data_IF_111655148240
#
_entry.id   IF_111655148240
#
_cell.length_a   1.000
_cell.length_b   1.000
_cell.length_c   1.000
_cell.angle_alpha   90.00
_cell.angle_beta   90.00
_cell.angle_gamma   90.00
#
_symmetry.space_group_name_H-M   'P 1'
#
loop_
_entity.id
_entity.type
_entity.pdbx_description
1 polymer ?
#
# COMPACT_ATOMS: atom_id res chain seq x y z
N UNK A 1 1.27 12.61 12.16
CA UNK A 1 1.33 12.08 13.13
C UNK A 1 2.03 10.55 12.23
N UNK A 2 3.37 10.48 13.42
CA UNK A 2 4.19 9.12 12.47
C UNK A 2 3.59 7.86 12.92
N UNK A 3 3.08 6.92 11.39
CA UNK A 3 3.07 5.59 11.77
C UNK A 3 4.07 5.00 12.29
N UNK A 4 3.02 4.03 13.55
CA UNK A 4 3.87 3.04 14.19
C UNK A 4 4.06 2.07 12.91
N UNK A 5 5.59 1.60 12.73
CA UNK A 5 5.76 0.69 12.16
C UNK A 5 5.76 -0.45 12.74
N UNK A 6 5.36 -1.83 12.25
CA UNK A 6 4.96 -3.15 12.77
C UNK A 6 6.33 -3.20 13.26
N UNK A 7 6.52 -4.59 14.89
CA UNK A 7 7.37 -5.25 14.95
C UNK A 7 8.33 -6.31 14.23
N UNK A 8 7.74 -6.61 12.81
CA UNK A 8 8.51 -7.60 11.88
C UNK A 8 8.81 -6.51 10.66
N UNK A 9 10.49 -6.89 10.87
CA UNK A 9 11.49 -7.18 10.26
C UNK A 9 11.23 -7.57 8.58
N UNK A 10 10.53 -7.04 7.53
CA UNK A 10 10.64 -7.48 6.06
C UNK A 10 11.67 -7.06 5.37
N UNK A 11 13.54 -7.80 4.84
CA UNK A 11 14.45 -6.95 4.60
C UNK A 11 14.17 -6.79 2.92
N UNK A 12 13.66 -8.24 2.27
CA UNK A 12 13.66 -8.14 0.98
C UNK A 12 12.26 -8.44 0.92
N UNK A 13 10.91 -8.22 0.58
CA UNK A 13 9.71 -8.43 0.08
C UNK A 13 9.86 -8.46 -1.27
N UNK A 14 8.78 -10.11 -1.30
CA UNK A 14 8.61 -10.50 -2.73
C UNK A 14 7.06 -10.10 -2.78
N UNK A 15 7.26 -8.95 -3.15
CA UNK A 15 5.35 -8.47 -3.21
C UNK A 15 5.32 -7.82 -4.54
N UNK A 16 4.02 -8.31 -5.45
CA UNK A 16 4.21 -7.75 -7.00
C UNK A 16 2.56 -6.68 -6.72
N UNK A 17 3.09 -5.27 -6.79
CA UNK A 17 1.98 -3.92 -6.76
C UNK A 17 1.98 -3.69 -8.10
N UNK A 18 0.56 -3.88 -8.71
CA UNK A 18 0.10 -3.13 -10.21
C UNK A 18 -0.89 -2.27 -9.94
N UNK A 19 -0.07 -0.98 -10.50
CA UNK A 19 -1.45 -0.08 -11.07
C UNK A 19 -2.27 -0.06 -11.46
N UNK A 20 -3.77 0.27 -11.25
CA UNK A 20 -4.91 -0.05 -12.23
C UNK A 20 -5.01 1.21 -12.39
N UNK A 21 -5.67 1.69 -13.45
CA UNK A 21 -6.35 2.62 -14.46
C UNK A 21 -7.94 2.48 -13.72
N UNK A 22 -8.79 3.26 -12.91
CA UNK A 22 -10.04 3.87 -12.89
C UNK A 22 -10.67 4.44 -12.78
N UNK A 23 -11.46 5.05 -13.92
CA UNK A 23 -11.94 6.27 -13.91
C UNK A 23 -12.74 7.08 -12.82
N UNK A 24 -13.44 6.36 -11.99
CA UNK A 24 -13.75 6.67 -10.72
C UNK A 24 -12.91 7.31 -9.68
N UNK A 25 -11.51 7.20 -9.54
CA UNK A 25 -10.88 7.64 -8.66
C UNK A 25 -10.53 9.26 -8.75
N UNK A 26 -10.32 9.82 -7.25
CA UNK A 26 -10.17 10.73 -7.82
C UNK A 26 -8.31 11.48 -7.96
N UNK A 27 -8.02 12.64 -8.18
CA UNK A 27 -6.65 12.97 -8.52
C UNK A 27 -5.75 12.61 -7.87
N UNK A 28 -5.95 12.44 -6.48
CA UNK A 28 -5.19 11.96 -5.01
C UNK A 28 -5.18 10.24 -4.75
N UNK A 29 -5.92 9.70 -5.41
CA UNK A 29 -6.33 8.03 -5.26
C UNK A 29 -5.60 7.71 -6.24
N UNK A 30 -5.03 6.26 -6.12
CA UNK A 30 -4.37 4.98 -7.14
C UNK A 30 -5.05 3.66 -6.30
N UNK A 31 -5.38 3.02 -7.45
CA UNK A 31 -6.19 1.45 -6.99
C UNK A 31 -4.58 0.77 -7.60
N UNK A 32 -4.46 -0.62 -6.67
CA UNK A 32 -3.46 -1.61 -7.33
C UNK A 32 -4.21 -2.78 -6.59
N UNK A 33 -3.70 -3.59 -7.55
CA UNK A 33 -4.28 -4.82 -7.29
C UNK A 33 -2.66 -5.52 -6.66
N UNK A 34 -3.02 -5.89 -5.87
CA UNK A 34 -2.08 -6.30 -4.50
C UNK A 34 -2.23 -8.23 -4.23
N UNK A 35 -1.61 -9.06 -4.30
CA UNK A 35 -1.46 -10.15 -3.65
C UNK A 35 -2.85 -9.99 -2.36
N UNK A 36 -3.54 -11.41 -2.01
CA UNK A 36 -4.65 -11.72 -1.40
C UNK A 36 -4.31 -12.06 0.43
N UNK A 37 -3.34 -12.13 0.14
CA UNK A 37 -2.13 -11.96 1.75
C UNK A 37 -1.55 -10.71 2.48
N UNK A 38 -2.14 -9.84 1.65
CA UNK A 38 -1.65 -8.39 2.19
C UNK A 38 -2.42 -7.64 2.75
N UNK A 39 -2.32 -7.78 3.57
CA UNK A 39 -2.84 -6.28 4.85
C UNK A 39 -2.74 -4.63 4.57
N UNK A 40 -4.07 -4.33 5.11
CA UNK A 40 -4.03 -2.67 5.11
C UNK A 40 -2.56 -2.06 5.24
N UNK A 41 -2.20 -2.35 6.35
CA UNK A 41 -0.92 -1.93 7.18
C UNK A 41 -0.11 -1.91 6.31
N UNK A 42 0.51 -3.56 5.76
CA UNK A 42 2.07 -3.86 4.84
C UNK A 42 1.21 -2.81 3.64
N UNK A 43 -0.04 -2.60 3.18
CA UNK A 43 0.42 -1.91 1.93
C UNK A 43 1.15 -0.42 2.56
N UNK A 44 0.53 0.24 3.59
CA UNK A 44 0.97 1.39 3.85
C UNK A 44 2.53 1.75 4.28
N UNK A 45 3.08 0.33 4.70
CA UNK A 45 4.42 0.54 5.26
C UNK A 45 5.15 0.65 3.96
N UNK A 46 4.51 -0.65 2.95
CA UNK A 46 5.06 -0.85 2.17
C UNK A 46 5.17 0.34 0.85
N UNK A 47 4.20 1.02 0.70
CA UNK A 47 4.08 2.35 0.04
C UNK A 47 5.15 3.73 0.66
N UNK A 48 5.01 3.83 1.97
CA UNK A 48 6.02 4.69 2.70
C UNK A 48 7.37 4.28 2.43
N UNK A 49 7.94 2.94 2.76
CA UNK A 49 9.44 2.76 2.67
C UNK A 49 10.18 2.72 1.64
N UNK A 50 9.40 2.09 0.26
CA UNK A 50 9.86 1.92 -1.02
C UNK A 50 9.72 3.05 -1.77
N UNK A 51 9.02 3.66 -1.86
CA UNK A 51 8.13 4.29 -2.49
C UNK A 51 8.20 5.89 -2.13
N UNK A 52 8.52 6.11 -0.75
CA UNK A 52 8.68 7.56 -0.91
C UNK A 52 7.26 7.81 -0.25
N UNK A 53 5.73 7.46 -0.42
CA UNK A 53 4.50 7.51 -0.53
C UNK A 53 3.96 7.94 0.88
N UNK A 54 3.36 9.06 1.12
CA UNK A 54 2.41 8.94 2.50
C UNK A 54 1.47 8.80 2.40
N UNK A 55 0.64 7.50 2.58
CA UNK A 55 -0.70 7.19 2.54
C UNK A 55 -1.69 7.72 3.79
N UNK A 56 -2.68 8.24 3.54
CA UNK A 56 -3.37 8.84 4.51
C UNK A 56 -4.87 7.76 4.80
N UNK A 57 -5.40 6.93 3.86
CA UNK A 57 -6.20 6.02 3.98
C UNK A 57 -6.32 4.91 3.06
N UNK A 58 -6.37 3.65 3.68
CA UNK A 58 -6.38 2.28 2.25
C UNK A 58 -7.42 1.70 2.46
N UNK A 59 -7.89 1.52 1.14
CA UNK A 59 -9.34 0.74 1.27
C UNK A 59 -9.24 -0.70 0.64
N UNK A 60 -9.69 -1.56 0.70
CA UNK A 60 -9.46 -2.97 0.22
C UNK A 60 -10.79 -3.24 -0.27
N UNK A 61 -11.17 -3.99 -1.35
CA UNK A 61 -12.56 -4.68 -1.77
C UNK A 61 -11.79 -5.86 -2.64
N UNK A 62 -12.30 -7.10 -2.82
CA UNK A 62 -11.66 -7.72 -3.16
C UNK A 62 -12.85 -8.61 -4.46
#
# INVERSE_FOLDING_TARGET
>A
MAQQLGGFRVYFPNLIFKIIPDARLSKNQAAFRVPLHVNKLDIKDYLANIYNVTVTDVRTTV
#
